data_IF_182211783521
#
_entry.id   IF_182211783521
#
_cell.length_a   1.000
_cell.length_b   1.000
_cell.length_c   1.000
_cell.angle_alpha   90.00
_cell.angle_beta   90.00
_cell.angle_gamma   90.00
#
_symmetry.space_group_name_H-M   'P 1'
#
loop_
_entity.id
_entity.type
_entity.pdbx_description
1 polymer ?
#
# COMPACT_ATOMS: atom_id res chain seq x y z
N UNK A 1 -7.12 -1.09 -20.08
CA UNK A 1 -7.22 0.02 -19.31
C UNK A 1 -6.04 -0.16 -17.98
N UNK A 2 -4.94 0.03 -18.15
CA UNK A 2 -3.97 -0.25 -17.11
C UNK A 2 -4.05 0.53 -15.70
N UNK A 3 -4.32 0.26 -14.52
CA UNK A 3 -4.28 1.16 -13.00
C UNK A 3 -2.92 1.71 -12.74
N UNK A 4 -2.61 3.18 -12.34
CA UNK A 4 -1.43 3.50 -12.09
C UNK A 4 -1.13 3.75 -10.57
N UNK A 5 0.16 4.00 -10.30
CA UNK A 5 -0.03 4.04 -8.83
C UNK A 5 -0.71 5.14 -7.49
N UNK A 6 -1.08 6.34 -8.70
CA UNK A 6 -1.65 7.30 -8.17
C UNK A 6 -2.95 7.15 -8.30
N UNK A 7 -3.87 6.52 -9.45
CA UNK A 7 -5.05 6.23 -9.22
C UNK A 7 -4.79 5.43 -8.02
N UNK A 8 -4.25 4.03 -7.53
CA UNK A 8 -4.49 3.29 -6.42
C UNK A 8 -4.66 4.35 -5.23
N UNK A 9 -3.88 4.71 -5.14
CA UNK A 9 -3.75 5.88 -4.04
C UNK A 9 -4.88 6.46 -4.13
N UNK A 10 -6.05 7.27 -4.94
CA UNK A 10 -6.77 8.48 -4.96
C UNK A 10 -7.71 7.12 -4.53
N UNK A 11 -8.40 6.41 -5.20
CA UNK A 11 -9.41 5.55 -4.71
C UNK A 11 -9.03 4.86 -2.77
N UNK A 12 -8.05 4.33 -2.53
CA UNK A 12 -7.72 4.30 -1.56
C UNK A 12 -7.92 5.56 -0.16
N UNK A 13 -7.87 6.75 -0.62
CA UNK A 13 -8.32 7.72 0.12
C UNK A 13 -9.80 8.19 -0.40
N UNK A 14 -10.19 7.96 -1.58
CA UNK A 14 -11.38 8.25 -1.73
C UNK A 14 -12.54 7.57 -0.67
N UNK A 15 -12.12 6.21 -0.56
CA UNK A 15 -12.93 5.17 -0.08
C UNK A 15 -12.98 5.19 1.30
N UNK A 16 -11.29 5.29 1.97
CA UNK A 16 -10.89 5.00 3.56
C UNK A 16 -10.76 5.92 4.19
N UNK A 17 -10.24 7.23 3.71
CA UNK A 17 -9.65 8.41 4.07
C UNK A 17 -10.11 8.62 5.29
N UNK A 18 -11.72 9.28 5.64
CA UNK A 18 -12.53 9.70 6.72
C UNK A 18 -12.38 8.67 8.07
N UNK A 19 -12.08 7.11 8.00
CA UNK A 19 -12.27 6.03 8.54
C UNK A 19 -10.90 5.61 9.34
N UNK A 20 -9.56 6.16 8.12
CA UNK A 20 -8.25 5.83 8.80
C UNK A 20 -7.74 7.21 9.44
N UNK A 21 -8.32 8.50 9.21
CA UNK A 21 -7.95 9.72 9.78
C UNK A 21 -8.47 9.68 11.20
N UNK A 22 -9.88 8.73 11.23
CA UNK A 22 -10.67 8.52 12.49
C UNK A 22 -9.70 7.66 13.55
N UNK A 23 -9.30 6.81 12.84
CA UNK A 23 -8.56 5.81 13.49
C UNK A 23 -6.79 5.94 13.94
N UNK A 24 -6.87 7.02 13.35
CA UNK A 24 -5.24 7.28 13.69
C UNK A 24 -3.69 6.87 12.32
N UNK A 25 -2.64 7.12 12.78
CA UNK A 25 -1.48 6.84 12.25
C UNK A 25 -1.28 5.77 12.02
N UNK A 26 -1.04 5.46 13.57
CA UNK A 26 -0.08 4.46 14.14
C UNK A 26 -1.18 2.45 14.12
N UNK A 27 -2.47 2.92 14.40
CA UNK A 27 -3.15 2.06 14.25
C UNK A 27 -3.62 1.63 12.83
N UNK A 28 -3.57 2.41 11.77
CA UNK A 28 -3.53 2.97 10.16
C UNK A 28 -2.34 1.75 10.07
N UNK A 29 -1.17 2.16 10.51
CA UNK A 29 -0.40 1.44 10.54
C UNK A 29 0.06 0.13 11.23
N UNK A 30 -0.64 -0.21 12.29
CA UNK A 30 -1.11 -1.81 12.50
C UNK A 30 -1.49 -2.85 11.37
N UNK A 31 -2.97 -2.25 11.10
CA UNK A 31 -3.32 -2.69 10.12
C UNK A 31 -2.38 -3.26 8.87
N UNK A 32 -1.76 -2.17 8.62
CA UNK A 32 -0.45 -2.19 7.28
C UNK A 32 -0.03 -3.22 7.88
N UNK A 33 0.59 -3.51 8.56
CA UNK A 33 1.58 -4.79 9.12
C UNK A 33 1.25 -6.20 9.35
N UNK A 34 -0.76 -6.07 9.91
CA UNK A 34 -1.02 -7.14 9.72
C UNK A 34 -0.86 -8.29 8.12
N UNK A 35 -1.42 -7.07 7.39
CA UNK A 35 -1.41 -7.59 6.02
C UNK A 35 -0.63 -7.90 5.75
N UNK A 36 1.10 -7.42 5.98
CA UNK A 36 2.36 -8.34 5.46
C UNK A 36 2.43 -9.21 6.49
N UNK A 37 1.83 -9.69 7.19
CA UNK A 37 1.74 -11.05 7.99
C UNK A 37 0.80 -12.52 7.30
N UNK A 38 -0.24 -11.85 6.69
CA UNK A 38 -1.20 -12.30 5.93
C UNK A 38 -0.56 -12.46 4.77
N UNK A 39 -0.02 -11.56 3.87
CA UNK A 39 0.85 -11.81 2.75
C UNK A 39 1.89 -13.30 3.11
N UNK A 40 2.67 -13.10 4.46
CA UNK A 40 3.40 -14.38 4.46
C UNK A 40 3.24 -15.34 4.85
N UNK A 41 1.89 -15.80 5.30
CA UNK A 41 1.48 -16.74 5.71
C UNK A 41 0.95 -17.30 4.07
N UNK A 42 -0.05 -16.39 3.07
CA UNK A 42 0.16 -17.14 2.06
C UNK A 42 1.29 -17.50 1.38
N UNK A 43 2.30 -17.06 1.43
CA UNK A 43 3.82 -17.27 1.06
C UNK A 43 3.94 -18.77 1.18
N UNK A 44 4.17 -18.62 2.78
CA UNK A 44 4.18 -20.18 3.14
C UNK A 44 3.74 -21.13 2.81
N UNK A 45 2.00 -20.98 2.59
CA UNK A 45 0.94 -22.09 2.49
C UNK A 45 1.31 -22.57 0.39
N UNK A 46 1.67 -21.68 -0.02
CA UNK A 46 2.13 -21.56 -1.42
C UNK A 46 0.47 -21.65 -2.34
N UNK A 47 -0.31 -20.33 -1.45
CA UNK A 47 -1.80 -20.36 -2.10
C UNK A 47 -1.66 -19.50 -2.86
N UNK A 48 -1.68 -19.43 -4.14
CA UNK A 48 -1.71 -18.49 -5.49
C UNK A 48 -2.79 -17.57 -5.62
N UNK A 49 -3.71 -17.88 -4.63
CA UNK A 49 -5.62 -17.02 -4.43
C UNK A 49 -5.20 -16.36 -3.69
N UNK A 50 -4.97 -16.63 -2.40
CA UNK A 50 -4.30 -15.63 -0.98
C UNK A 50 -3.32 -15.03 -1.79
N UNK A 51 -2.48 -15.46 -2.16
CA UNK A 51 -1.06 -14.41 -2.52
C UNK A 51 -1.50 -13.29 -2.91
N UNK A 52 -2.49 -13.63 -3.93
CA UNK A 52 -2.80 -11.94 -5.24
C UNK A 52 -3.60 -11.25 -4.31
N UNK A 53 -4.55 -12.29 -3.21
CA UNK A 53 -5.50 -11.25 -2.49
C UNK A 53 -4.72 -10.69 -1.53
N UNK A 54 -3.64 -11.19 -0.84
CA UNK A 54 -2.77 -10.25 0.42
C UNK A 54 -1.70 -9.52 -0.40
N UNK A 55 -1.35 -9.58 -1.74
CA UNK A 55 -0.58 -8.54 -2.42
C UNK A 55 -1.49 -7.27 -2.56
N UNK A 56 -2.47 -7.26 -2.93
CA UNK A 56 -3.41 -6.43 -2.97
C UNK A 56 -3.77 -5.13 -1.70
N UNK A 57 -4.22 -6.14 -0.96
CA UNK A 57 -4.14 -5.56 0.48
C UNK A 57 -3.53 -4.54 1.03
N UNK A 58 -2.15 -5.64 1.20
CA UNK A 58 -0.52 -4.75 1.53
C UNK A 58 -0.70 -3.69 0.53
N UNK A 59 -0.97 -3.50 -0.84
CA UNK A 59 -0.55 -2.33 -1.66
C UNK A 59 -1.49 -1.39 -1.05
N UNK A 60 -3.16 -1.94 -0.77
CA UNK A 60 -4.27 -0.65 -0.14
C UNK A 60 -3.66 -0.14 1.19
N UNK A 61 -3.13 -0.51 2.05
CA UNK A 61 -3.05 0.05 3.14
C UNK A 61 -1.93 0.83 2.65
N UNK A 62 -1.06 0.27 2.29
CA UNK A 62 0.59 1.20 2.20
C UNK A 62 0.03 2.67 1.80
N UNK A 63 -1.04 2.68 0.35
CA UNK A 63 -1.69 3.89 0.11
C UNK A 63 -2.42 4.26 1.17
N UNK A 64 -3.32 4.17 2.15
CA UNK A 64 -4.04 4.42 2.99
C UNK A 64 -2.58 4.82 3.71
N UNK A 65 -1.89 4.14 4.18
CA UNK A 65 -0.71 4.85 5.45
C UNK A 65 0.11 6.26 4.59
N UNK A 66 0.17 6.01 3.30
CA UNK A 66 0.97 7.72 2.33
C UNK A 66 -0.42 8.80 2.46
N UNK A 67 -1.56 8.37 2.28
CA UNK A 67 -2.49 9.14 1.86
C UNK A 67 -2.61 9.99 3.54
N UNK A 68 -2.66 9.42 5.09
CA UNK A 68 -2.71 10.09 6.11
C UNK A 68 -1.42 10.51 6.51
N UNK A 69 -0.45 9.96 5.53
CA UNK A 69 1.05 11.48 5.96
C UNK A 69 0.96 12.22 4.99
N UNK A 70 -0.11 12.71 4.13
CA UNK A 70 0.03 13.59 2.96
C UNK A 70 1.22 13.51 2.10
N UNK A 71 1.96 12.09 1.65
CA UNK A 71 2.88 11.46 0.45
C UNK A 71 2.47 10.97 -0.38
N UNK A 72 2.57 11.77 -1.98
CA UNK A 72 1.94 10.78 -2.94
C UNK A 72 3.75 10.05 -3.19
N UNK A 73 3.11 8.67 -3.44
CA UNK A 73 3.55 7.27 -3.74
C UNK A 73 4.10 7.19 -5.29
N UNK A 74 3.69 8.10 -6.39
CA UNK A 74 4.36 8.00 -7.39
C UNK A 74 5.33 8.79 -7.41
N UNK A 75 4.99 10.05 -6.85
CA UNK A 75 6.33 10.89 -7.29
C UNK A 75 7.32 10.49 -5.61
N UNK A 76 7.17 9.55 -5.04
CA UNK A 76 8.12 9.00 -4.07
C UNK A 76 8.87 7.74 -4.75
N UNK A 77 8.12 7.65 -5.54
CA UNK A 77 9.06 6.18 -6.52
C UNK A 77 9.70 6.23 -7.18
N UNK A 78 9.13 7.75 -8.51
CA UNK A 78 9.77 8.34 -9.18
C UNK A 78 11.00 8.64 -9.21
N UNK A 79 10.84 9.60 -8.16
CA UNK A 79 11.84 10.11 -7.59
C UNK A 79 13.50 9.23 -6.81
N UNK A 80 12.63 8.06 -6.09
CA UNK A 80 13.76 7.19 -5.84
C UNK A 80 14.73 6.18 -6.94
N UNK A 81 13.67 5.94 -7.65
CA UNK A 81 13.85 4.82 -8.84
C UNK A 81 14.38 4.89 -10.11
N UNK A 82 13.49 5.75 -10.37
CA UNK A 82 13.64 6.76 -11.96
C UNK A 82 14.72 8.02 -12.11
N UNK A 83 14.87 8.63 -11.10
CA UNK A 83 15.74 10.16 -11.36
C UNK A 83 17.11 9.91 -10.78
N UNK A 84 16.79 8.86 -10.24
CA UNK A 84 18.49 8.68 -9.04
C UNK A 84 19.07 7.70 -10.25
N UNK A 85 20.38 7.37 -11.14
CA UNK A 85 21.51 6.98 -11.63
C UNK A 85 21.51 5.77 -10.90
N UNK A 86 20.81 5.33 -9.93
CA UNK A 86 21.28 4.31 -8.78
C UNK A 86 20.90 3.01 -9.25
N UNK A 87 21.97 2.46 -9.90
CA UNK A 87 22.34 0.29 -9.50
C UNK A 87 23.47 0.09 -8.37
N UNK A 88 23.35 -1.08 -7.80
CA UNK A 88 22.22 -1.56 -7.14
C UNK A 88 21.79 -1.07 -5.43
#
# INVERSE_FOLDING_TARGET
MGLTLREVQELMMKYYFERDSARGLYATFTWFVEEVGELADALLSNDKDKIKEELADVLAWLASVANLVNIDMEESFIKKYLNSKTPP
#
